data_IF_879972900064
#
_entry.id   IF_879972900064
#
_cell.length_a   1.000
_cell.length_b   1.000
_cell.length_c   1.000
_cell.angle_alpha   90.00
_cell.angle_beta   90.00
_cell.angle_gamma   90.00
#
_symmetry.space_group_name_H-M   'P 1'
#
loop_
_entity.id
_entity.type
_entity.pdbx_description
1 polymer ?
#
# COMPACT_ATOMS: atom_id res chain seq x y z
N UNK A 1 -16.01 3.73 7.29
CA UNK A 1 -14.42 3.78 7.37
C UNK A 1 -13.72 3.71 5.97
N UNK A 2 -12.17 4.68 6.27
CA UNK A 2 -11.51 4.79 5.27
C UNK A 2 -10.40 3.77 4.71
N UNK A 3 -10.16 3.60 3.94
CA UNK A 3 -8.90 3.06 3.72
C UNK A 3 -7.48 3.62 3.96
N UNK A 4 -6.79 3.64 4.65
CA UNK A 4 -5.50 3.69 4.76
C UNK A 4 -4.29 2.98 4.26
N UNK A 5 -4.66 1.60 4.14
CA UNK A 5 -3.70 0.79 3.01
C UNK A 5 -4.22 -0.30 2.65
N UNK A 6 -4.28 -0.53 1.12
CA UNK A 6 -4.76 -1.30 0.67
C UNK A 6 -3.42 -2.89 -0.15
N UNK A 7 -3.63 -3.73 0.39
CA UNK A 7 -2.45 -4.69 -0.36
C UNK A 7 -2.69 -4.95 -2.00
N UNK A 8 -1.87 -4.50 -2.89
CA UNK A 8 -1.58 -5.05 -4.11
C UNK A 8 -1.79 -6.78 -4.47
N UNK A 9 -2.76 -6.71 -5.39
CA UNK A 9 -3.39 -7.49 -5.74
C UNK A 9 -3.29 -7.40 -7.22
N UNK A 10 -2.42 -6.88 -7.74
CA UNK A 10 -2.08 -7.03 -9.27
C UNK A 10 -0.90 -7.51 -8.73
N UNK A 11 -0.34 -8.69 -9.60
CA UNK A 11 0.69 -9.40 -9.58
C UNK A 11 1.95 -8.85 -10.37
N UNK A 12 3.15 -8.46 -9.02
CA UNK A 12 3.68 -7.49 -10.32
C UNK A 12 5.07 -8.66 -10.86
N UNK A 13 5.95 -8.36 -11.46
CA UNK A 13 7.40 -8.78 -12.03
C UNK A 13 7.93 -9.43 -11.23
N UNK A 14 7.95 -10.87 -11.90
CA UNK A 14 8.33 -11.95 -10.58
C UNK A 14 9.18 -11.73 -9.57
N UNK A 15 10.29 -11.09 -10.11
CA UNK A 15 11.48 -10.46 -9.23
C UNK A 15 11.00 -9.68 -7.82
N UNK A 16 10.08 -9.05 -7.78
CA UNK A 16 9.32 -7.91 -6.89
C UNK A 16 8.47 -8.42 -6.56
N UNK A 17 7.83 -10.24 -6.69
CA UNK A 17 6.66 -10.68 -5.95
C UNK A 17 6.75 -10.90 -4.40
N UNK A 18 8.31 -10.97 -4.15
CA UNK A 18 8.05 -11.17 -2.46
C UNK A 18 8.14 -9.77 -1.73
N UNK A 19 8.16 -8.38 -2.62
CA UNK A 19 8.15 -7.47 -1.68
C UNK A 19 6.67 -7.32 -1.02
N UNK A 20 5.30 -7.94 -1.71
CA UNK A 20 3.97 -7.85 -1.37
C UNK A 20 3.45 -9.40 -0.97
N UNK A 21 3.91 -10.42 -1.16
CA UNK A 21 3.53 -11.39 -0.91
C UNK A 21 4.53 -12.70 -0.85
N UNK A 22 4.50 -13.69 -0.35
CA UNK A 22 4.89 -15.13 -0.32
C UNK A 22 4.33 -16.15 -0.12
N UNK A 23 4.47 -16.63 -1.09
CA UNK A 23 3.18 -18.27 -1.54
C UNK A 23 4.12 -19.16 -1.58
N UNK A 24 3.54 -20.51 -1.03
CA UNK A 24 4.42 -21.65 -1.03
C UNK A 24 3.86 -22.49 -2.67
N UNK A 25 2.74 -22.00 -3.60
CA UNK A 25 2.63 -22.78 -4.71
C UNK A 25 2.20 -20.93 -5.39
N UNK A 26 2.12 -21.51 -7.44
CA UNK A 26 1.59 -20.36 -8.05
C UNK A 26 0.80 -19.93 -7.31
N UNK A 27 0.92 -18.21 -7.61
CA UNK A 27 -0.61 -17.48 -7.88
C UNK A 27 -1.07 -16.46 -9.35
N UNK A 28 -1.96 -16.60 -9.31
CA UNK A 28 -2.22 -16.50 -10.99
C UNK A 28 -3.37 -15.32 -11.22
N UNK A 29 -2.75 -13.94 -12.19
CA UNK A 29 -3.81 -13.05 -11.76
C UNK A 29 -5.06 -13.13 -12.54
N UNK A 30 -6.40 -12.92 -12.29
CA UNK A 30 -7.65 -12.86 -12.91
C UNK A 30 -8.15 -11.35 -12.86
N UNK A 31 -9.46 -10.81 -13.62
CA UNK A 31 -9.60 -9.73 -13.34
C UNK A 31 -10.21 -8.62 -12.54
N UNK A 32 -10.35 -9.41 -11.08
CA UNK A 32 -10.13 -8.95 -10.03
C UNK A 32 -9.47 -9.73 -9.22
N UNK A 33 -8.10 -9.17 -8.70
CA UNK A 33 -7.40 -9.63 -7.61
C UNK A 33 -6.44 -10.93 -8.15
N UNK A 34 -6.33 -11.98 -6.98
CA UNK A 34 -5.49 -13.00 -7.43
C UNK A 34 -6.19 -14.54 -6.73
N UNK A 35 -6.02 -15.66 -8.39
CA UNK A 35 -5.94 -16.67 -7.64
C UNK A 35 -5.01 -17.98 -6.83
N UNK A 36 -5.42 -18.18 -5.79
CA UNK A 36 -5.15 -19.15 -5.30
C UNK A 36 -5.27 -20.61 -4.89
N UNK A 37 -4.69 -21.41 -5.37
CA UNK A 37 -4.43 -22.64 -6.09
C UNK A 37 -4.09 -23.68 -4.58
N UNK A 38 -5.40 -24.51 -4.35
CA UNK A 38 -5.30 -25.65 -2.89
C UNK A 38 -4.22 -26.81 -2.97
N UNK A 39 -3.33 -27.00 -2.25
CA UNK A 39 -3.39 -26.26 -0.88
C UNK A 39 -2.32 -25.38 -0.78
N UNK A 40 -2.70 -24.28 -0.41
CA UNK A 40 -1.63 -22.86 -0.60
C UNK A 40 -1.70 -22.13 0.99
N UNK A 41 -0.74 -21.91 0.95
CA UNK A 41 -0.22 -20.81 2.24
C UNK A 41 0.12 -19.28 1.28
N UNK A 42 -0.33 -18.47 1.97
CA UNK A 42 0.34 -16.66 1.69
C UNK A 42 0.02 -16.26 2.23
N UNK A 43 1.81 -15.66 2.62
CA UNK A 43 2.18 -14.74 3.89
C UNK A 43 2.16 -13.57 3.35
N UNK A 44 1.85 -12.16 3.74
CA UNK A 44 1.37 -10.76 3.70
C UNK A 44 2.63 -10.02 4.71
N UNK A 45 3.35 -10.74 5.58
CA UNK A 45 3.83 -10.43 6.44
C UNK A 45 5.53 -9.95 5.16
N UNK A 46 5.25 -8.77 4.80
CA UNK A 46 6.07 -8.67 3.62
C UNK A 46 6.42 -6.76 3.69
N UNK A 47 6.85 -6.58 2.84
CA UNK A 47 6.98 -4.79 2.70
C UNK A 47 6.23 -3.78 2.25
N UNK A 48 5.73 -4.41 1.55
CA UNK A 48 4.20 -3.82 1.26
C UNK A 48 2.58 -3.97 1.32
N UNK A 49 2.66 -5.07 2.11
CA UNK A 49 1.58 -6.09 2.55
C UNK A 49 1.61 -5.79 4.26
N UNK A 50 2.56 -5.51 4.62
CA UNK A 50 2.75 -6.11 6.98
C UNK A 50 1.60 -3.87 6.58
N UNK A 51 1.30 -3.93 8.21
CA UNK A 51 0.75 -2.69 8.15
C UNK A 51 1.91 -2.39 9.35
N UNK A 52 2.32 -1.38 9.51
CA UNK A 52 3.60 -1.13 10.33
C UNK A 52 2.43 -0.07 12.07
N UNK A 53 1.74 -0.53 12.39
CA UNK A 53 1.53 -0.63 13.62
C UNK A 53 1.70 0.12 14.43
N UNK A 54 3.37 0.63 14.77
CA UNK A 54 3.95 1.06 15.61
C UNK A 54 4.14 2.39 15.11
N UNK A 55 4.63 2.80 13.98
CA UNK A 55 4.54 3.69 13.35
C UNK A 55 2.96 4.60 13.63
N UNK A 56 1.99 4.03 13.37
CA UNK A 56 0.25 4.79 13.64
C UNK A 56 0.43 5.22 14.41
N UNK A 57 0.63 4.20 15.51
CA UNK A 57 0.42 4.39 16.83
C UNK A 57 1.35 5.86 17.21
N UNK A 58 2.36 5.59 17.27
CA UNK A 58 3.63 7.58 17.50
C UNK A 58 2.96 8.74 16.79
N UNK A 59 2.34 8.22 15.37
CA UNK A 59 2.04 9.54 14.68
C UNK A 59 1.07 9.81 14.88
N UNK A 60 -0.14 9.22 14.97
CA UNK A 60 -1.17 9.34 14.71
C UNK A 60 -2.61 8.84 15.87
N UNK A 61 -3.69 9.52 16.14
CA UNK A 61 -4.55 8.84 17.37
C UNK A 61 -5.07 7.72 16.86
N UNK A 62 -5.02 6.79 16.28
CA UNK A 62 -5.77 5.37 16.03
C UNK A 62 -5.51 4.57 17.00
N UNK A 63 -6.22 3.98 17.62
CA UNK A 63 -6.53 3.03 18.67
C UNK A 63 -6.49 1.43 17.96
N UNK A 64 -7.28 1.58 16.70
CA UNK A 64 -7.83 -0.01 16.37
C UNK A 64 -7.59 0.92 14.84
N UNK A 65 -7.74 -0.21 14.06
CA UNK A 65 -7.92 -0.94 12.40
C UNK A 65 -8.71 -1.72 12.18
N UNK A 66 -9.49 -1.74 11.08
CA UNK A 66 -10.01 -3.00 10.65
C UNK A 66 -9.28 -3.47 9.44
N UNK A 67 -9.40 -5.00 9.30
CA UNK A 67 -8.87 -5.38 8.45
C UNK A 67 -10.13 -5.89 7.71
N UNK A 68 -10.36 -5.53 5.90
CA UNK A 68 -11.27 -5.98 5.22
C UNK A 68 -10.64 -6.64 4.04
N UNK A 69 -11.48 -8.33 4.11
CA UNK A 69 -10.83 -9.15 3.17
C UNK A 69 -12.37 -9.61 2.41
N UNK A 70 -12.04 -9.53 1.05
CA UNK A 70 -13.15 -10.46 -0.10
C UNK A 70 -12.72 -11.42 -0.43
N UNK A 71 -13.30 -12.40 -0.54
CA UNK A 71 -12.78 -13.97 -0.75
C UNK A 71 -13.80 -14.37 -1.60
N UNK A 72 -13.75 -15.01 -2.87
CA UNK A 72 -14.59 -16.39 -3.40
C UNK A 72 -13.97 -17.46 -2.96
N UNK A 73 -14.57 -18.48 -2.25
CA UNK A 73 -13.99 -19.83 -1.60
C UNK A 73 -13.64 -19.21 -0.18
N UNK A 74 -13.75 -20.24 0.51
CA UNK A 74 -13.76 -20.45 2.46
C UNK A 74 -12.30 -20.47 1.88
N UNK A 75 -12.35 -20.05 3.20
CA UNK A 75 -10.38 -19.20 3.38
C UNK A 75 -10.35 -19.20 5.11
N UNK A 76 -8.84 -19.57 5.86
CA UNK A 76 -8.77 -19.41 7.49
C UNK A 76 -7.41 -18.42 6.80
N UNK A 77 -8.03 -17.20 7.80
CA UNK A 77 -6.80 -16.07 8.53
C UNK A 77 -6.05 -16.28 9.37
N UNK A 78 -5.19 -16.42 9.80
CA UNK A 78 -4.18 -16.29 10.24
C UNK A 78 -3.59 -14.85 10.24
N UNK A 79 -3.99 -13.69 12.08
CA UNK A 79 -3.59 -13.02 11.66
C UNK A 79 -2.08 -12.78 12.95
N UNK A 80 -0.70 -12.04 12.71
CA UNK A 80 0.28 -11.62 13.37
C UNK A 80 0.44 -10.68 13.78
N UNK A 81 1.35 -10.78 14.83
CA UNK A 81 2.16 -9.40 15.62
C UNK A 81 3.37 -9.86 15.97
N UNK A 82 4.09 -8.55 16.07
CA UNK A 82 5.56 -8.73 16.18
C UNK A 82 6.61 -7.00 16.60
N UNK A 83 7.08 -7.50 17.42
CA UNK A 83 7.64 -6.12 17.93
C UNK A 83 8.90 -6.73 17.37
N UNK A 84 9.48 -5.51 17.15
CA UNK A 84 10.95 -5.33 16.48
C UNK A 84 11.92 -6.49 17.69
N UNK A 85 11.85 -5.99 18.83
CA UNK A 85 12.58 -6.35 20.23
C UNK A 85 12.74 -7.95 20.18
N UNK A 86 11.76 -8.32 19.70
CA UNK A 86 11.19 -9.84 19.71
C UNK A 86 11.28 -11.23 18.53
N UNK A 87 12.32 -11.96 18.79
CA UNK A 87 12.96 -13.03 17.65
C UNK A 87 11.44 -13.06 17.03
N UNK A 88 10.78 -14.05 17.74
CA UNK A 88 9.20 -14.78 17.18
C UNK A 88 7.70 -13.53 17.12
N UNK A 89 7.48 -14.06 16.33
CA UNK A 89 6.09 -13.28 15.92
C UNK A 89 4.91 -13.99 16.89
N UNK A 90 3.66 -13.52 17.11
CA UNK A 90 2.77 -13.95 18.04
C UNK A 90 1.52 -14.00 16.63
N UNK A 91 0.80 -15.13 17.16
CA UNK A 91 -0.68 -15.26 16.48
C UNK A 91 -1.72 -14.90 17.60
N UNK A 92 -2.40 -13.46 16.86
CA UNK A 92 -3.50 -12.78 17.36
C UNK A 92 -4.68 -13.59 17.27
N UNK A 93 -4.85 -14.06 16.42
CA UNK A 93 -6.53 -14.74 16.21
C UNK A 93 -6.41 -15.30 14.77
N UNK A 94 -7.26 -16.28 14.56
CA UNK A 94 -7.63 -16.78 13.74
C UNK A 94 -9.20 -16.89 13.21
N UNK A 95 -9.40 -16.84 12.03
CA UNK A 95 -10.94 -16.56 11.44
C UNK A 95 -11.06 -17.61 10.18
N UNK A 96 -12.24 -18.24 10.04
CA UNK A 96 -12.71 -19.10 8.97
C UNK A 96 -13.81 -18.06 8.17
N UNK A 97 -13.56 -17.90 6.75
CA UNK A 97 -14.93 -17.43 5.90
C UNK A 97 -14.83 -17.17 4.88
N UNK A 98 -15.70 -16.90 4.25
CA UNK A 98 -16.14 -17.22 2.68
C UNK A 98 -16.94 -15.96 2.30
N UNK A 99 -16.55 -14.68 1.50
CA UNK A 99 -17.16 -13.72 1.19
C UNK A 99 -16.66 -12.44 1.49
N UNK A 100 -17.24 -11.33 2.03
CA UNK A 100 -17.17 -10.69 2.41
C UNK A 100 -16.39 -10.66 4.33
N UNK A 101 -15.04 -10.24 4.47
CA UNK A 101 -14.82 -9.90 6.12
C UNK A 101 -14.54 -9.18 6.10
N UNK A 102 -15.21 -8.77 7.84
CA UNK A 102 -14.38 -7.07 8.45
C UNK A 102 -14.25 -7.37 9.94
N UNK A 103 -13.13 -7.04 10.45
CA UNK A 103 -12.45 -7.62 11.59
C UNK A 103 -12.14 -6.21 12.50
N UNK A 104 -12.06 -6.05 13.72
CA UNK A 104 -11.50 -4.82 14.28
C UNK A 104 -10.43 -5.20 15.36
N UNK A 105 -8.83 -4.86 14.38
CA UNK A 105 -7.73 -5.05 15.11
C UNK A 105 -7.61 -4.26 16.61
N UNK A 106 -7.56 -3.87 17.38
CA UNK A 106 -6.68 -2.91 18.71
C UNK A 106 -5.48 -3.31 19.02
N UNK A 107 -4.64 -1.87 18.53
CA UNK A 107 -3.46 -1.84 18.84
C UNK A 107 -3.14 -2.21 20.11
N UNK A 108 -2.51 -3.51 20.62
CA UNK A 108 -2.20 -4.13 21.92
C UNK A 108 -1.20 -3.09 22.38
N UNK A 109 -1.89 -2.68 23.99
CA UNK A 109 -1.59 -1.80 25.09
C UNK A 109 -0.17 -1.42 24.81
N UNK A 110 1.15 -2.33 24.91
CA UNK A 110 2.33 -2.52 25.07
C UNK A 110 3.17 -2.23 23.44
N UNK A 111 2.54 -1.98 23.07
CA UNK A 111 2.94 -1.92 21.65
C UNK A 111 3.65 -0.94 20.55
N UNK A 112 5.66 -1.14 21.17
CA UNK A 112 6.48 -0.11 20.28
C UNK A 112 6.32 0.74 19.18
N UNK A 113 7.32 1.29 19.43
CA UNK A 113 7.15 2.14 18.05
C UNK A 113 7.54 1.34 16.65
N UNK A 114 8.43 -0.02 17.19
CA UNK A 114 8.62 -1.03 15.77
C UNK A 114 8.05 -2.12 15.95
N UNK A 115 6.73 -2.43 15.91
CA UNK A 115 5.80 -3.18 15.95
C UNK A 115 5.24 -3.12 14.33
N UNK A 116 4.97 -4.20 14.00
CA UNK A 116 3.62 -4.62 12.83
C UNK A 116 3.23 -5.33 12.90
N UNK A 117 1.70 -5.51 12.24
CA UNK A 117 0.98 -7.00 12.51
C UNK A 117 0.70 -7.20 10.74
N UNK A 118 0.52 -8.20 10.38
CA UNK A 118 0.36 -9.06 9.27
C UNK A 118 -0.90 -10.13 9.03
N UNK A 119 -1.25 -10.82 8.27
CA UNK A 119 -1.76 -12.26 7.87
C UNK A 119 -1.35 -13.18 6.75
N UNK A 120 -1.82 -14.27 7.10
CA UNK A 120 -1.72 -15.40 6.19
C UNK A 120 -3.08 -16.11 5.94
N UNK A 121 -3.24 -15.90 4.35
CA UNK A 121 -4.19 -16.61 4.07
C UNK A 121 -3.93 -18.08 3.78
N UNK A 122 -5.00 -18.77 4.55
CA UNK A 122 -4.83 -20.02 4.10
C UNK A 122 -5.63 -20.73 3.27
N UNK A 123 -5.85 -21.73 2.11
CA UNK A 123 -6.83 -22.45 1.61
C UNK A 123 -6.91 -23.70 2.28
N UNK A 124 -8.53 -23.62 2.53
CA UNK A 124 -8.89 -25.06 3.18
C UNK A 124 -9.31 -26.09 1.72
N UNK A 125 -10.73 -26.27 0.99
CA UNK A 125 -11.13 -27.25 0.53
C UNK A 125 -10.44 -27.05 -0.87
N UNK A 126 -11.06 -25.87 -1.53
CA UNK A 126 -10.73 -25.11 -2.85
C UNK A 126 -10.07 -24.14 -2.96
N UNK A 127 -9.84 -24.01 -4.33
CA UNK A 127 -8.68 -22.66 -5.05
C UNK A 127 -9.82 -21.43 -4.85
N UNK A 128 -9.25 -20.90 -4.04
CA UNK A 128 -9.86 -19.33 -3.41
C UNK A 128 -9.55 -18.11 -4.34
N UNK A 129 -10.49 -17.30 -4.98
CA UNK A 129 -10.05 -16.00 -5.53
C UNK A 129 -10.06 -14.95 -4.08
N UNK A 130 -9.32 -14.00 -4.36
CA UNK A 130 -8.87 -13.36 -3.36
C UNK A 130 -9.11 -11.68 -4.34
N UNK A 131 -10.54 -10.98 -3.96
CA UNK A 131 -10.53 -9.63 -4.63
C UNK A 131 -10.13 -8.60 -3.97
N UNK A 132 -10.21 -8.42 -2.83
CA UNK A 132 -9.36 -7.19 -1.88
C UNK A 132 -8.70 -7.49 -0.34
N UNK A 133 -8.07 -6.86 -0.35
CA UNK A 133 -7.71 -6.40 0.74
C UNK A 133 -7.18 -5.66 1.32
N UNK A 134 -7.81 -4.89 2.29
CA UNK A 134 -7.47 -3.17 3.08
C UNK A 134 -7.88 -3.12 4.59
N UNK A 135 -6.19 -2.28 5.08
CA UNK A 135 -6.53 -2.02 6.14
C UNK A 135 -7.09 -0.66 6.53
N UNK A 136 -8.30 -0.77 6.68
CA UNK A 136 -8.93 0.95 7.21
C UNK A 136 -9.15 1.26 8.82
N UNK A 137 -9.26 2.16 8.78
CA UNK A 137 -8.96 3.37 9.51
C UNK A 137 -11.00 3.76 9.80
N UNK A 138 -11.18 3.58 11.31
CA UNK A 138 -12.60 4.26 11.77
C UNK A 138 -12.87 5.38 11.53
N UNK A 139 -11.63 5.64 11.92
CA UNK A 139 -11.74 7.44 11.66
C UNK A 139 -11.80 8.06 10.57
N UNK A 140 -12.34 8.87 9.84
CA UNK A 140 -12.53 9.82 8.58
C UNK A 140 -11.29 10.81 8.75
N UNK A 141 -10.73 11.22 7.93
CA UNK A 141 -9.80 12.20 7.38
C UNK A 141 -9.90 13.33 7.98
N UNK A 142 -9.31 13.87 9.26
CA UNK A 142 -9.78 15.31 10.00
C UNK A 142 -9.83 16.49 9.19
N UNK A 143 -8.74 16.21 7.92
CA UNK A 143 -8.30 17.75 6.76
C UNK A 143 -8.96 17.66 5.70
N UNK A 144 -9.16 18.68 5.44
CA UNK A 144 -9.31 18.28 3.86
C UNK A 144 -7.73 18.38 3.01
N UNK A 145 -7.00 17.35 2.45
CA UNK A 145 -5.63 17.90 1.96
C UNK A 145 -5.76 18.37 0.94
N UNK A 146 -4.41 18.71 0.39
CA UNK A 146 -3.91 19.54 -0.76
C UNK A 146 -2.61 19.05 -0.91
N UNK A 147 -2.39 18.53 -2.28
CA UNK A 147 -1.20 17.68 -2.47
C UNK A 147 0.03 18.37 -3.54
N UNK A 148 1.22 19.13 -2.54
CA UNK A 148 2.07 19.65 -3.67
C UNK A 148 2.91 18.61 -4.48
N UNK A 149 3.30 18.18 -5.34
CA UNK A 149 4.37 17.12 -5.80
C UNK A 149 5.52 18.36 -6.83
N UNK A 150 6.76 18.25 -5.82
CA UNK A 150 7.95 19.40 -6.54
C UNK A 150 8.78 17.81 -6.92
N UNK A 151 9.41 18.51 -8.71
CA UNK A 151 10.11 17.79 -9.38
C UNK A 151 11.21 19.03 -9.62
N UNK A 152 12.23 18.89 -9.26
CA UNK A 152 13.65 18.90 -9.54
C UNK A 152 14.55 18.59 -10.10
N UNK A 153 14.62 18.57 -11.70
CA UNK A 153 15.59 17.91 -12.64
C UNK A 153 16.42 18.78 -13.39
N UNK A 154 17.01 18.16 -13.81
CA UNK A 154 18.77 18.63 -15.01
C UNK A 154 18.82 17.74 -15.78
N UNK A 155 18.96 17.98 -16.87
CA UNK A 155 18.91 17.01 -18.05
C UNK A 155 18.40 15.82 -18.01
N UNK A 156 17.53 15.33 -17.63
CA UNK A 156 16.75 13.82 -17.01
C UNK A 156 15.33 14.49 -17.91
N UNK A 157 14.87 14.62 -18.87
CA UNK A 157 13.66 15.00 -19.50
C UNK A 157 12.94 13.73 -19.91
N UNK A 158 13.24 12.66 -20.19
CA UNK A 158 12.60 11.25 -20.37
C UNK A 158 12.22 10.90 -18.82
N UNK A 159 12.89 10.90 -17.92
CA UNK A 159 12.65 10.33 -16.58
C UNK A 159 11.67 11.26 -15.97
N UNK A 160 11.61 12.69 -16.08
CA UNK A 160 10.53 13.62 -15.55
C UNK A 160 9.26 13.19 -16.34
N UNK A 161 9.20 13.21 -17.60
CA UNK A 161 7.81 13.00 -18.00
C UNK A 161 7.24 11.80 -17.91
N UNK A 162 7.83 10.32 -17.51
CA UNK A 162 7.82 9.31 -17.33
C UNK A 162 6.85 9.59 -15.62
N UNK A 163 8.07 10.54 -14.47
CA UNK A 163 7.21 10.35 -13.42
C UNK A 163 5.92 11.37 -13.18
N UNK A 164 5.83 12.20 -13.90
CA UNK A 164 4.76 13.01 -14.40
C UNK A 164 3.72 12.18 -15.22
N UNK A 165 3.91 11.29 -15.64
CA UNK A 165 3.11 9.90 -15.90
C UNK A 165 2.30 9.42 -15.32
N UNK A 166 3.61 9.03 -14.47
CA UNK A 166 3.08 7.93 -13.09
C UNK A 166 1.86 8.23 -11.59
N UNK A 167 1.86 9.94 -11.63
CA UNK A 167 1.19 10.73 -10.80
C UNK A 167 -0.44 10.55 -11.03
N UNK A 168 -0.58 9.58 -12.29
CA UNK A 168 -2.12 9.13 -12.41
C UNK A 168 -2.88 8.26 -11.64
N UNK A 169 -1.87 7.72 -10.96
CA UNK A 169 -2.21 6.62 -9.97
C UNK A 169 -2.88 7.45 -8.54
N UNK A 170 -2.94 8.80 -7.97
CA UNK A 170 -3.20 9.65 -7.23
C UNK A 170 -4.74 9.62 -7.42
N UNK A 171 -5.38 8.94 -6.29
CA UNK A 171 -6.61 8.96 -6.27
C UNK A 171 -7.74 10.00 -6.76
N UNK A 172 -8.88 10.43 -7.57
CA UNK A 172 -9.50 11.28 -8.34
C UNK A 172 -9.83 12.35 -7.20
N UNK A 173 -9.91 11.50 -5.47
CA UNK A 173 -10.24 12.33 -4.64
C UNK A 173 -9.51 13.99 -4.74
N UNK A 174 -8.06 13.18 -4.21
CA UNK A 174 -6.79 14.27 -4.17
C UNK A 174 -6.75 15.17 -5.41
N UNK A 175 -6.62 14.65 -6.61
CA UNK A 175 -6.61 15.21 -7.98
C UNK A 175 -6.80 16.34 -7.93
N UNK A 176 -8.02 16.72 -7.50
CA UNK A 176 -9.00 18.09 -7.44
C UNK A 176 -8.28 19.14 -7.11
N UNK A 177 -7.16 18.53 -5.86
CA UNK A 177 -6.34 19.56 -5.17
C UNK A 177 -4.84 19.35 -5.13
N UNK A 178 -4.42 18.70 -6.31
CA UNK A 178 -2.95 18.39 -6.35
C UNK A 178 -2.72 19.70 -7.31
N UNK A 179 -1.30 19.77 -7.18
CA UNK A 179 -0.65 20.58 -7.96
C UNK A 179 0.72 19.98 -7.89
N UNK A 180 1.24 20.12 -9.33
CA UNK A 180 2.86 19.29 -9.40
C UNK A 180 3.18 20.59 -10.23
N UNK A 181 4.43 21.19 -9.00
CA UNK A 181 5.61 21.62 -9.79
C UNK A 181 6.74 20.76 -10.58
N UNK A 182 7.58 21.64 -11.48
CA UNK A 182 8.63 21.24 -12.35
C UNK A 182 9.41 22.20 -12.39
N UNK A 183 10.45 22.16 -11.32
CA UNK A 183 12.06 23.39 -11.69
C UNK A 183 12.65 22.53 -12.13
N UNK A 184 12.97 22.97 -13.28
CA UNK A 184 14.32 22.68 -14.46
C UNK A 184 15.55 23.79 -14.37
N UNK A 185 16.35 23.01 -13.87
CA UNK A 185 17.64 24.07 -13.63
C UNK A 185 18.87 23.59 -14.73
N UNK A 186 18.75 22.50 -16.10
CA UNK A 186 18.95 23.06 -17.17
C UNK A 186 18.16 23.37 -18.05
N UNK A 187 16.82 23.93 -17.96
CA UNK A 187 16.04 24.93 -18.88
C UNK A 187 15.89 24.26 -20.29
N UNK A 188 15.84 23.29 -20.49
CA UNK A 188 15.83 22.09 -21.73
C UNK A 188 14.14 21.73 -22.22
N UNK A 189 12.87 21.81 -20.96
CA UNK A 189 12.01 21.55 -21.28
C UNK A 189 10.93 22.30 -21.43
N UNK A 190 10.30 22.47 -22.23
CA UNK A 190 9.11 23.71 -22.54
C UNK A 190 8.21 23.39 -22.03
N UNK A 191 7.08 24.43 -21.96
CA UNK A 191 5.67 24.26 -21.16
C UNK A 191 4.68 23.58 -21.75
N UNK A 192 4.77 23.25 -23.06
CA UNK A 192 3.85 22.27 -24.20
C UNK A 192 4.50 20.81 -23.70
N UNK A 193 5.58 20.67 -23.41
CA UNK A 193 5.41 19.01 -22.83
C UNK A 193 4.50 18.53 -21.42
N UNK A 194 3.65 19.81 -20.87
CA UNK A 194 2.57 19.24 -19.83
C UNK A 194 1.89 20.12 -20.14
N UNK A 195 0.73 19.87 -19.42
CA UNK A 195 -0.57 19.56 -19.25
C UNK A 195 -0.71 19.59 -17.39
N UNK A 196 -1.44 21.07 -17.35
CA UNK A 196 -1.63 21.23 -16.14
C UNK A 196 -0.37 21.24 -14.38
N UNK A 197 0.60 21.55 -15.10
CA UNK A 197 2.04 21.60 -14.16
C UNK A 197 2.53 23.02 -14.91
N UNK A 198 2.66 23.47 -13.17
CA UNK A 198 3.62 24.52 -13.39
C UNK A 198 5.04 24.58 -13.42
N UNK A 199 5.71 24.52 -14.83
CA UNK A 199 7.05 24.62 -14.89
C UNK A 199 8.19 26.22 -14.55
N UNK A 200 8.91 25.80 -13.53
CA UNK A 200 10.03 26.74 -13.77
C UNK A 200 11.15 26.49 -14.05
N UNK A 201 11.79 27.31 -15.14
CA UNK A 201 13.12 27.21 -15.30
C UNK A 201 13.65 28.17 -14.50
N UNK A 202 14.77 27.75 -13.81
CA UNK A 202 16.00 27.67 -12.66
C UNK A 202 17.15 27.88 -13.46
N UNK A 203 18.10 28.57 -12.97
CA UNK A 203 20.04 28.13 -12.63
C UNK A 203 20.15 26.93 -12.02
N UNK A 204 21.25 26.48 -12.55
CA UNK A 204 21.76 25.25 -11.33
C UNK A 204 22.05 25.92 -9.99
N UNK A 205 21.30 25.56 -9.22
CA UNK A 205 21.51 25.78 -7.75
C UNK A 205 21.77 24.14 -6.67
N UNK A 206 21.79 22.97 -7.49
CA UNK A 206 21.94 21.47 -6.93
C UNK A 206 20.39 21.20 -6.90
N UNK A 207 20.35 20.03 -5.74
CA UNK A 207 18.21 19.80 -5.76
C UNK A 207 18.02 20.75 -4.64
N UNK A 208 18.94 21.59 -3.70
CA UNK A 208 18.14 22.26 -2.55
C UNK A 208 18.08 23.70 -3.12
N UNK A 209 18.26 23.93 -4.02
CA UNK A 209 18.02 25.44 -4.98
C UNK A 209 16.81 25.37 -6.15
#
# INVERSE_FOLDING_TARGET
MYSIHSCNLNIPEKEKISLYFKSNEDIFQKDKGILIKNPSVIDFGTLFSSFSIGKWIKFTNLKSIFIEIYSKGEIELELFYKKSSESNSEILNKFKFNGSFSEEIQFPKDSLQESIIWFKIITLEKDVTIESISYKSPILPLNKIKLGIVFTTYNREEYIKNNISKTSIIPDQIKEDLTIIVVDNAKTLNKEDFNNIHLIPNKNMGGAG
#
